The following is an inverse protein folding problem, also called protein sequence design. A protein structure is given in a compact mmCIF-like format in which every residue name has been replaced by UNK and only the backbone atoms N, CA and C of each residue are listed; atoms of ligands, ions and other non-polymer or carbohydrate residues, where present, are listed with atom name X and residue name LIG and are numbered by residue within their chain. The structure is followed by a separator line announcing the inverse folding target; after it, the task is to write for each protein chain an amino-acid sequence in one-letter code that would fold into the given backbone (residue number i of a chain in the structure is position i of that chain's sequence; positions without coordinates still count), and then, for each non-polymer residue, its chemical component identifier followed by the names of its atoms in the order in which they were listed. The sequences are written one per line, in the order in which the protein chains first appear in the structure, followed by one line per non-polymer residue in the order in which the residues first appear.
data_IF_332276844315
#
_entry.id   IF_332276844315
#
_cell.length_a   1.000
_cell.length_b   1.000
_cell.length_c   1.000
_cell.angle_alpha   90.00
_cell.angle_beta   90.00
_cell.angle_gamma   90.00
#
_symmetry.space_group_name_H-M   'P 1'
#
loop_
_entity.id
_entity.type
_entity.pdbx_description
1 polymer ?
#
# COMPACT_ATOMS: atom_id res chain seq x y z
N UNK A 1 15.43 4.49 11.12
CA UNK A 1 14.18 5.50 12.01
C UNK A 1 12.68 4.76 11.81
N UNK A 2 12.27 4.48 12.87
CA UNK A 2 10.90 3.45 12.31
C UNK A 2 10.21 4.30 12.58
N UNK A 3 8.95 4.80 11.51
CA UNK A 3 7.86 5.22 11.41
C UNK A 3 7.14 4.76 11.06
N UNK A 4 5.73 4.92 12.00
CA UNK A 4 4.45 3.50 12.03
C UNK A 4 3.33 4.65 11.70
N UNK A 5 2.82 4.48 10.52
CA UNK A 5 1.74 5.53 10.37
C UNK A 5 0.50 4.77 10.37
N UNK A 6 -0.78 5.40 11.60
CA UNK A 6 -1.66 4.87 11.75
C UNK A 6 -2.88 5.87 10.96
N UNK A 7 -3.32 4.33 10.27
CA UNK A 7 -4.86 4.78 8.74
C UNK A 7 -5.81 5.90 9.70
N UNK A 8 -6.85 6.58 9.51
CA UNK A 8 -7.94 7.13 10.05
C UNK A 8 -8.94 7.03 8.86
N UNK A 9 -10.18 6.47 9.82
CA UNK A 9 -11.19 6.59 8.84
C UNK A 9 -12.48 7.50 8.91
N UNK A 10 -13.53 7.06 8.32
CA UNK A 10 -14.87 7.94 7.98
C UNK A 10 -15.78 6.61 8.52
N UNK A 11 -16.76 6.92 9.46
CA UNK A 11 -17.40 5.91 9.91
C UNK A 11 -18.62 6.31 9.55
N UNK A 12 -19.55 5.37 7.78
CA UNK A 12 -21.00 5.20 8.25
C UNK A 12 -21.81 4.30 9.31
N UNK A 13 -23.14 4.55 9.98
CA UNK A 13 -23.53 4.18 11.48
C UNK A 13 -24.24 2.40 10.63
N UNK A 14 -23.79 1.46 10.79
CA UNK A 14 -24.29 0.36 11.05
C UNK A 14 -23.17 -0.90 11.77
N UNK A 15 -23.34 -0.99 12.93
CA UNK A 15 -23.20 -2.76 12.89
C UNK A 15 -21.79 -2.91 13.90
N UNK A 16 -21.83 -2.77 15.07
CA UNK A 16 -21.09 -3.09 16.14
C UNK A 16 -19.83 -4.45 16.42
N UNK A 17 -20.38 -5.68 15.10
CA UNK A 17 -19.93 -6.76 15.19
C UNK A 17 -18.60 -7.17 14.01
N UNK A 18 -18.16 -6.18 13.68
CA UNK A 18 -17.29 -5.83 12.64
C UNK A 18 -16.13 -4.94 12.69
N UNK A 19 -15.15 -4.88 13.86
CA UNK A 19 -14.14 -3.83 14.31
C UNK A 19 -12.88 -3.60 12.66
N UNK A 20 -13.20 -2.75 12.64
CA UNK A 20 -12.23 -2.55 11.62
C UNK A 20 -10.54 -3.52 12.01
N UNK A 21 -9.90 -4.17 11.08
CA UNK A 21 -8.39 -4.41 11.36
C UNK A 21 -7.33 -3.20 11.78
N UNK A 22 -6.73 -3.40 12.53
CA UNK A 22 -5.84 -2.14 12.72
C UNK A 22 -4.64 -2.42 11.60
N UNK A 23 -3.90 -1.92 10.83
CA UNK A 23 -3.14 -2.39 9.70
C UNK A 23 -2.21 -0.83 9.64
N UNK A 24 -0.87 -1.40 9.50
CA UNK A 24 0.37 -1.11 9.11
C UNK A 24 1.36 -1.69 7.72
N UNK A 25 1.59 -0.35 6.92
CA UNK A 25 2.51 -1.21 5.76
C UNK A 25 3.91 -0.52 5.98
N UNK A 26 5.03 -1.53 5.78
CA UNK A 26 6.71 -1.51 5.56
C UNK A 26 6.79 -1.55 4.42
N UNK A 27 7.58 -0.47 3.69
CA UNK A 27 8.21 -0.82 2.10
C UNK A 27 9.42 -1.08 2.49
N UNK A 28 9.39 -2.63 1.58
CA UNK A 28 10.88 -3.28 2.02
C UNK A 28 12.28 -3.61 0.50
N UNK A 29 11.45 -2.94 -0.31
CA UNK A 29 12.00 -2.78 -1.63
C UNK A 29 11.35 -2.06 -3.07
N UNK A 30 12.46 -1.21 -3.53
CA UNK A 30 11.97 -0.46 -4.54
C UNK A 30 12.81 -0.57 -6.07
N UNK A 31 11.97 -1.41 -6.97
CA UNK A 31 13.08 -1.63 -8.25
C UNK A 31 12.01 -1.20 -9.54
N UNK A 32 13.32 -0.82 -10.26
CA UNK A 32 12.25 -0.31 -11.61
C UNK A 32 12.01 1.11 -11.93
N UNK A 33 12.45 1.90 -11.19
CA UNK A 33 11.95 3.44 -10.88
C UNK A 33 12.66 4.06 -11.74
N UNK A 34 12.90 3.91 -13.44
CA UNK A 34 13.41 4.70 -14.35
C UNK A 34 12.07 5.30 -15.61
N UNK A 35 12.85 6.58 -15.84
CA UNK A 35 12.22 7.07 -16.97
C UNK A 35 11.75 6.40 -17.98
N UNK A 36 10.64 6.28 -18.50
CA UNK A 36 10.53 5.70 -19.60
C UNK A 36 10.64 6.45 -20.97
N UNK A 37 12.24 5.89 -21.29
CA UNK A 37 13.02 6.90 -22.37
C UNK A 37 12.48 6.21 -23.78
N UNK A 38 11.94 4.94 -23.89
CA UNK A 38 11.26 4.31 -25.29
C UNK A 38 10.25 3.43 -24.70
N UNK A 39 8.87 3.25 -25.77
CA UNK A 39 7.94 2.24 -25.90
C UNK A 39 8.82 0.68 -25.83
N UNK A 40 8.71 -0.07 -24.29
CA UNK A 40 9.43 -1.68 -24.11
C UNK A 40 10.80 -1.47 -23.76
N UNK A 41 11.46 -0.34 -23.51
CA UNK A 41 12.85 -0.42 -22.86
C UNK A 41 12.62 0.16 -21.37
N UNK A 42 11.50 0.61 -20.98
CA UNK A 42 11.56 1.24 -19.52
C UNK A 42 11.30 0.10 -18.95
N UNK A 43 12.26 0.14 -17.48
CA UNK A 43 12.24 -0.93 -16.20
C UNK A 43 10.45 -0.39 -15.85
N UNK A 44 10.03 -1.50 -15.10
CA UNK A 44 8.67 -1.64 -14.69
C UNK A 44 9.05 -1.26 -13.31
N UNK A 45 8.05 -0.36 -12.56
CA UNK A 45 7.90 -0.04 -11.12
C UNK A 45 7.76 -1.42 -10.87
N UNK A 46 8.46 -2.05 -9.34
CA UNK A 46 8.01 -2.88 -8.45
C UNK A 46 8.38 -2.55 -7.43
N UNK A 47 7.35 -3.14 -6.35
CA UNK A 47 7.41 -2.32 -4.93
C UNK A 47 7.03 -3.72 -3.93
N UNK A 48 7.84 -4.02 -3.43
CA UNK A 48 7.45 -5.19 -1.98
C UNK A 48 7.32 -4.41 -0.97
N UNK A 49 6.12 -5.14 -0.86
CA UNK A 49 5.58 -4.44 0.81
C UNK A 49 5.41 -5.57 1.77
N UNK A 50 5.36 -4.88 3.19
CA UNK A 50 4.77 -5.85 4.21
C UNK A 50 3.61 -4.94 4.93
N UNK A 51 2.40 -6.02 4.68
CA UNK A 51 1.65 -5.36 5.67
C UNK A 51 1.10 -5.93 6.39
N UNK A 52 1.21 -5.16 7.85
CA UNK A 52 0.59 -5.73 8.57
C UNK A 52 -0.81 -5.30 9.13
N UNK A 53 -1.44 -6.75 9.39
CA UNK A 53 -2.92 -6.58 9.86
C UNK A 53 -3.20 -7.18 11.11
N UNK A 54 -3.79 -6.61 11.87
CA UNK A 54 -3.97 -6.61 14.20
C UNK A 54 -5.25 -6.86 13.72
N UNK A 55 -5.89 -7.61 13.90
CA UNK A 55 -7.46 -8.21 14.83
C UNK A 55 -7.24 -7.93 16.36
N UNK A 56 -7.39 -6.92 16.81
CA UNK A 56 -7.35 -6.18 18.38
C UNK A 56 -8.44 -6.61 18.67
N UNK A 57 -9.93 -7.33 17.90
CA UNK A 57 -11.09 -7.78 18.77
C UNK A 57 -10.56 -9.56 19.84
N UNK A 58 -11.32 -8.99 20.85
CA UNK A 58 -11.22 -10.63 21.68
C UNK A 58 -12.22 -11.27 21.52
N UNK A 59 -13.38 -11.52 20.90
CA UNK A 59 -14.81 -11.97 20.87
C UNK A 59 -14.43 -12.94 19.54
N UNK A 60 -14.04 -12.21 18.37
CA UNK A 60 -13.92 -13.28 17.12
C UNK A 60 -13.07 -13.38 16.25
N UNK A 61 -13.07 -14.34 15.43
CA UNK A 61 -12.07 -14.27 14.15
C UNK A 61 -12.40 -13.09 13.74
N UNK A 62 -11.91 -12.68 12.38
CA UNK A 62 -11.92 -11.61 11.61
C UNK A 62 -11.64 -12.03 10.11
N UNK A 63 -12.19 -12.71 8.91
CA UNK A 63 -12.42 -13.05 8.02
C UNK A 63 -12.48 -12.06 6.82
N UNK A 64 -11.27 -11.77 5.51
CA UNK A 64 -11.48 -10.94 4.36
C UNK A 64 -11.07 -11.79 3.24
N UNK A 65 -11.52 -11.41 1.90
CA UNK A 65 -11.49 -11.72 0.83
C UNK A 65 -9.71 -12.01 0.48
N UNK A 66 -9.65 -10.94 0.44
CA UNK A 66 -8.44 -10.32 0.04
C UNK A 66 -8.54 -8.68 -0.36
N UNK A 67 -7.94 -8.76 -1.09
CA UNK A 67 -8.11 -6.83 -1.45
C UNK A 67 -6.85 -6.34 -2.33
N UNK A 68 -6.84 -5.11 -2.81
CA UNK A 68 -6.07 -4.29 -4.50
C UNK A 68 -5.15 -3.47 -3.23
N UNK A 69 -3.95 -3.46 -3.62
CA UNK A 69 -3.06 -2.23 -3.32
C UNK A 69 -2.64 -1.93 -4.58
N UNK A 70 -2.61 -0.29 -4.19
CA UNK A 70 -2.60 0.62 -5.15
C UNK A 70 -1.49 1.79 -4.32
N UNK A 71 -0.23 1.62 -5.43
CA UNK A 71 1.13 2.53 -5.00
C UNK A 71 1.03 3.86 -5.91
N UNK A 72 0.85 4.87 -5.34
CA UNK A 72 1.15 6.27 -5.98
C UNK A 72 1.86 6.96 -5.76
N UNK A 73 2.17 8.16 -6.49
CA UNK A 73 3.59 9.20 -6.32
C UNK A 73 2.65 10.37 -7.01
N UNK A 74 2.58 11.36 -5.84
CA UNK A 74 1.52 12.89 -6.26
C UNK A 74 0.73 12.41 -6.78
N UNK A 75 0.11 11.71 -6.32
CA UNK A 75 -1.41 11.23 -7.01
C UNK A 75 -1.54 10.29 -8.65
N UNK A 76 -0.08 9.79 -9.03
CA UNK A 76 -0.47 9.36 -10.12
C UNK A 76 -0.28 7.80 -9.61
N UNK A 77 -0.93 6.41 -10.18
CA UNK A 77 -0.53 5.46 -10.15
C UNK A 77 0.28 4.91 -10.50
N UNK A 78 1.62 4.15 -9.67
CA UNK A 78 2.91 3.87 -10.22
C UNK A 78 2.54 2.06 -10.36
N UNK A 79 2.08 1.63 -9.64
CA UNK A 79 1.92 0.34 -9.22
C UNK A 79 0.49 -0.09 -8.86
N UNK A 80 0.01 -1.95 -9.15
CA UNK A 80 -0.78 -2.78 -8.26
C UNK A 80 -0.53 -4.03 -7.80
N UNK A 81 -0.88 -4.14 -6.79
CA UNK A 81 -1.02 -5.58 -6.33
C UNK A 81 -2.53 -5.79 -5.24
N UNK A 82 -2.34 -7.01 -5.16
CA UNK A 82 -3.27 -8.30 -4.60
C UNK A 82 -2.73 -8.41 -3.26
N UNK A 83 -3.51 -8.41 -1.86
CA UNK A 83 -3.30 -9.36 -0.71
C UNK A 83 -4.51 -10.78 -1.19
N UNK A 84 -4.07 -11.75 -0.54
CA UNK A 84 -4.39 -12.78 -0.25
C UNK A 84 -6.28 -12.90 0.40
N UNK A 85 -6.80 -13.79 0.49
CA UNK A 85 -7.71 -14.08 1.62
C UNK A 85 -6.98 -14.69 2.36
N UNK A 86 -7.23 -13.67 3.80
CA UNK A 86 -6.86 -14.07 5.21
C UNK A 86 -7.68 -14.15 5.89
N UNK A 87 -7.23 -15.04 7.15
CA UNK A 87 -7.92 -14.91 8.39
C UNK A 87 -7.25 -14.49 9.71
N UNK A 88 -8.18 -13.71 10.73
CA UNK A 88 -7.29 -13.22 11.82
C UNK A 88 -7.64 -13.92 13.16
N UNK A 89 -7.41 -14.50 13.33
CA UNK A 89 -7.84 -15.07 15.03
C UNK A 89 -8.15 -14.11 15.32
N UNK A 90 -9.33 -14.28 16.90
CA UNK A 90 -9.28 -13.30 18.17
C UNK A 90 -7.51 -12.78 18.85
N UNK A 91 -7.38 -11.46 18.55
CA UNK A 91 -6.06 -10.59 19.27
C UNK A 91 -5.13 -11.26 18.42
N UNK A 92 -5.08 -11.75 17.19
CA UNK A 92 -3.80 -12.41 16.37
C UNK A 92 -3.61 -11.05 15.39
N UNK A 93 -2.46 -11.23 15.11
CA UNK A 93 -1.39 -10.67 13.89
C UNK A 93 -1.32 -11.22 12.41
N UNK A 94 -1.28 -10.81 11.68
CA UNK A 94 -0.65 -11.67 10.44
C UNK A 94 0.36 -10.55 9.51
N UNK A 95 1.28 -11.16 8.90
CA UNK A 95 1.81 -10.10 7.90
C UNK A 95 1.74 -10.99 6.26
N UNK A 96 1.58 -9.83 5.38
CA UNK A 96 1.22 -10.07 4.18
C UNK A 96 2.05 -9.62 3.02
N UNK A 97 2.79 -10.16 2.55
CA UNK A 97 3.88 -9.64 1.50
C UNK A 97 3.16 -9.79 0.08
N UNK A 98 3.70 -8.12 -0.36
CA UNK A 98 2.56 -7.76 -1.57
C UNK A 98 3.53 -7.03 -2.89
N UNK A 99 3.92 -7.71 -4.04
CA UNK A 99 4.38 -7.07 -4.72
C UNK A 99 3.79 -6.77 -5.20
N UNK A 100 3.88 -5.14 -5.41
CA UNK A 100 3.07 -4.14 -6.57
C UNK A 100 3.92 -4.06 -7.81
N UNK A 101 3.06 -4.22 -9.20
CA UNK A 101 4.11 -3.80 -10.19
C UNK A 101 3.10 -3.01 -11.00
N UNK A 102 3.97 -2.20 -12.00
CA UNK A 102 2.95 -1.43 -13.01
C UNK A 102 2.36 -2.49 -14.50
N UNK A 103 2.59 -3.46 -14.32
CA UNK A 103 2.28 -4.23 -15.43
C UNK A 103 3.22 -4.09 -16.82
N UNK A 104 4.25 -3.03 -16.58
CA UNK A 104 4.90 -2.94 -18.14
C UNK A 104 5.22 -1.34 -18.14
N UNK A 105 4.37 -0.58 -17.42
CA UNK A 105 4.09 1.00 -17.70
C UNK A 105 5.41 1.27 -16.93
N UNK A 106 6.09 2.28 -17.70
CA UNK A 106 7.38 3.21 -17.01
C UNK A 106 6.57 4.30 -16.32
N UNK A 107 7.63 5.09 -15.58
CA UNK A 107 7.04 6.11 -14.76
C UNK A 107 7.15 7.20 -15.78
N UNK A 108 6.20 8.13 -15.88
CA UNK A 108 6.46 9.30 -16.66
C UNK A 108 7.47 10.40 -16.56
N UNK A 109 7.71 10.29 -17.67
CA UNK A 109 9.46 11.49 -17.59
C UNK A 109 9.43 12.61 -16.66
N UNK A 110 8.39 13.47 -16.61
CA UNK A 110 7.53 14.37 -15.59
C UNK A 110 7.75 14.45 -14.64
N UNK A 111 7.25 12.94 -13.97
CA UNK A 111 6.81 12.55 -12.44
C UNK A 111 8.14 12.15 -12.02
N UNK A 112 9.07 11.67 -12.77
CA UNK A 112 10.51 10.86 -12.50
C UNK A 112 11.00 12.08 -12.26
N UNK A 113 11.18 12.88 -12.82
CA UNK A 113 11.94 14.39 -12.95
C UNK A 113 11.66 15.13 -11.00
N UNK A 114 10.27 15.05 -10.91
CA UNK A 114 9.79 15.42 -9.92
C UNK A 114 10.50 14.73 -9.34
N UNK A 115 10.20 13.35 -9.00
CA UNK A 115 10.68 12.73 -7.67
C UNK A 115 11.76 12.42 -7.45
N UNK A 116 12.93 12.82 -8.66
CA UNK A 116 14.24 12.64 -8.19
C UNK A 116 14.48 14.02 -7.58
N UNK A 117 13.92 15.40 -7.76
CA UNK A 117 14.30 16.75 -7.40
C UNK A 117 13.81 16.29 -5.63
N UNK A 118 12.62 15.67 -5.32
CA UNK A 118 12.45 15.30 -4.16
C UNK A 118 13.20 14.16 -2.92
N UNK A 119 13.66 13.47 -4.05
CA UNK A 119 14.57 12.62 -3.15
C UNK A 119 15.60 13.04 -2.83
N UNK A 120 16.37 14.04 -3.82
CA UNK A 120 17.46 14.89 -3.25
C UNK A 120 17.57 15.96 -2.30
N UNK A 121 16.05 15.76 -1.79
CA UNK A 121 15.91 17.03 -1.01
C UNK A 121 15.59 16.16 0.09
N UNK A 122 15.15 14.77 0.05
CA UNK A 122 14.74 14.08 1.80
C UNK A 122 13.20 14.01 1.88
N UNK A 123 12.23 14.10 0.78
CA UNK A 123 11.03 14.39 0.73
C UNK A 123 9.95 13.34 -0.07
N UNK A 124 10.83 12.81 -0.99
CA UNK A 124 9.86 12.08 -1.56
C UNK A 124 9.18 10.77 -1.18
N UNK A 125 7.85 10.93 -1.00
CA UNK A 125 7.05 9.88 -0.06
C UNK A 125 5.95 9.34 -1.32
N UNK A 126 5.69 7.81 -0.82
CA UNK A 126 4.66 7.14 -1.80
C UNK A 126 3.41 7.32 -1.22
N UNK A 127 2.07 7.20 -1.77
CA UNK A 127 0.80 7.02 -1.42
C UNK A 127 0.26 5.67 -1.56
N UNK A 128 0.48 5.12 -0.75
CA UNK A 128 0.10 3.52 -0.43
C UNK A 128 -1.60 3.59 -0.08
N UNK A 129 -2.48 2.66 -0.76
CA UNK A 129 -3.81 2.68 -0.27
C UNK A 129 -4.22 0.96 -0.52
N UNK A 130 -4.61 0.49 0.55
CA UNK A 130 -5.17 -1.06 0.74
C UNK A 130 -6.66 -0.61 0.72
N UNK A 131 -7.13 -1.45 -0.18
CA UNK A 131 -8.61 -1.44 -0.11
C UNK A 131 -9.02 -3.35 -0.08
N UNK A 132 -9.81 -3.68 1.56
CA UNK A 132 -10.07 -5.01 1.55
C UNK A 132 -11.38 -5.30 1.21
N UNK A 133 -11.83 -6.51 0.57
CA UNK A 133 -13.94 -6.51 -0.03
C UNK A 133 -13.52 -5.37 -0.97
N UNK A 134 -15.18 -5.48 -1.03
CA UNK A 134 -15.75 -4.03 -1.75
C UNK A 134 -15.51 -2.91 -1.63
N UNK A 135 -15.33 -2.30 -2.69
CA UNK A 135 -14.92 -1.09 -2.87
C UNK A 135 -15.61 -0.20 -1.75
N UNK A 136 -15.53 0.49 -1.59
CA UNK A 136 -16.20 1.53 0.09
C UNK A 136 -16.43 0.79 1.33
N UNK A 137 -15.57 -0.32 1.42
CA UNK A 137 -15.89 -1.62 2.80
C UNK A 137 -15.13 -1.16 3.99
N UNK A 138 -13.54 -1.45 3.43
CA UNK A 138 -12.79 -1.15 4.39
C UNK A 138 -11.28 -0.80 3.58
N UNK A 139 -10.61 0.04 3.65
CA UNK A 139 -9.98 0.96 3.04
C UNK A 139 -8.92 1.70 4.20
N UNK A 140 -7.79 1.81 3.57
CA UNK A 140 -6.39 2.15 4.23
C UNK A 140 -5.73 2.99 3.85
N UNK A 141 -5.15 4.18 4.41
CA UNK A 141 -4.04 5.09 3.58
C UNK A 141 -2.55 4.98 4.31
N UNK A 142 -1.65 5.04 3.87
CA UNK A 142 -0.27 5.48 4.36
C UNK A 142 0.46 6.41 3.12
N UNK A 143 1.42 6.58 4.12
CA UNK A 143 2.31 8.08 3.20
C UNK A 143 3.52 7.44 3.73
N UNK A 144 4.11 6.92 2.68
CA UNK A 144 5.73 6.08 3.19
C UNK A 144 6.48 6.96 2.49
N UNK A 145 7.77 7.50 3.38
CA UNK A 145 9.63 7.79 2.78
C UNK A 145 9.67 7.00 1.44
N UNK A 146 9.65 7.52 0.35
CA UNK A 146 10.55 6.60 -0.67
C UNK A 146 12.04 5.35 -0.38
N UNK A 147 12.67 6.32 0.18
CA UNK A 147 14.12 6.17 0.63
C UNK A 147 14.33 5.03 2.42
N UNK A 148 13.35 5.40 3.15
CA UNK A 148 13.27 4.93 4.32
C UNK A 148 13.97 5.70 5.28
#
# INVERSE_FOLDING_TARGET
MRITYKASQAIDTAVIFNKPISSSVELVGVRGLEPSLAPGAAASPAFDLLLRLDNGDACGDQYREGGSVKVSYAGVPLAHGSTPGFRLGARSSATVAVNATSDGVGVPEELFRLMSAERRLGVAQLDIALQLGWPGWESYYWIVDLDG
#
